data_IF_246750590440
#
_entry.id   IF_246750590440
#
_cell.length_a   1.000
_cell.length_b   1.000
_cell.length_c   1.000
_cell.angle_alpha   90.00
_cell.angle_beta   90.00
_cell.angle_gamma   90.00
#
_symmetry.space_group_name_H-M   'P 1'
#
loop_
_entity.id
_entity.type
_entity.pdbx_description
1 polymer ?
#
# COMPACT_ATOMS: atom_id res chain seq x y z
N UNK A 1 -6.77 -18.94 -3.07
CA UNK A 1 -5.76 -17.35 -2.72
C UNK A 1 -6.90 -16.01 -2.83
N UNK A 2 -7.59 -15.75 -1.67
CA UNK A 2 -8.67 -14.93 -1.81
C UNK A 2 -8.22 -13.43 -2.30
N UNK A 3 -8.44 -12.97 -3.40
CA UNK A 3 -7.95 -12.02 -4.28
C UNK A 3 -9.10 -11.17 -3.47
N UNK A 4 -8.58 -8.87 -3.28
CA UNK A 4 -9.31 -8.33 -3.19
C UNK A 4 -8.90 -7.11 -4.04
N UNK A 5 -10.37 -6.50 -4.11
CA UNK A 5 -10.09 -5.40 -5.63
C UNK A 5 -10.06 -4.03 -4.70
N UNK A 6 -8.79 -3.24 -5.14
CA UNK A 6 -8.75 -2.19 -4.60
C UNK A 6 -8.57 -1.13 -5.78
N UNK A 7 -8.55 -0.41 -5.63
CA UNK A 7 -8.25 1.34 -6.46
C UNK A 7 -7.36 2.32 -5.68
N UNK A 8 -6.26 1.94 -7.00
CA UNK A 8 -4.73 3.10 -6.48
C UNK A 8 -4.88 3.84 -7.19
N UNK A 9 -5.12 5.46 -7.13
CA UNK A 9 -5.31 6.71 -7.72
C UNK A 9 -5.88 6.23 -9.19
N UNK A 10 -7.35 5.85 -9.06
CA UNK A 10 -8.20 5.47 -9.93
C UNK A 10 -7.93 4.40 -10.82
N UNK A 11 -6.83 3.58 -10.57
CA UNK A 11 -6.24 2.57 -11.36
C UNK A 11 -7.05 0.74 -10.70
N UNK A 12 -7.56 0.00 -10.90
CA UNK A 12 -8.54 -0.91 -10.48
C UNK A 12 -7.39 -2.10 -10.57
N UNK A 13 -6.86 -2.28 -8.94
CA UNK A 13 -5.82 -3.74 -8.83
C UNK A 13 -6.30 -4.75 -7.79
N UNK A 14 -6.06 -5.99 -8.41
CA UNK A 14 -6.40 -7.03 -7.59
C UNK A 14 -5.29 -7.72 -7.13
N UNK A 15 -5.34 -7.39 -5.54
CA UNK A 15 -3.84 -8.52 -4.69
C UNK A 15 -4.56 -9.29 -3.77
N UNK A 16 -3.67 -9.92 -3.77
CA UNK A 16 -3.81 -11.29 -2.25
C UNK A 16 -4.48 -10.81 -1.32
N UNK A 17 -5.26 -11.22 -0.47
CA UNK A 17 -5.68 -10.54 0.86
C UNK A 17 -4.67 -10.75 1.64
N UNK A 18 -4.53 -9.72 2.27
CA UNK A 18 -2.95 -9.63 3.45
C UNK A 18 -1.85 -8.93 3.21
N UNK A 19 -2.14 -8.54 1.30
CA UNK A 19 -1.15 -7.54 0.94
C UNK A 19 -1.21 -6.01 1.13
N UNK A 20 0.24 -5.59 1.29
CA UNK A 20 -0.03 -4.27 1.80
C UNK A 20 -0.27 -2.86 0.79
N UNK A 21 -0.34 -2.01 1.26
CA UNK A 21 -0.76 -0.53 -0.02
C UNK A 21 0.58 -0.76 -0.67
N UNK A 22 1.31 -0.34 -0.51
CA UNK A 22 2.66 -0.42 -1.55
C UNK A 22 2.72 -1.70 -1.88
N UNK A 23 2.31 -2.97 -1.65
CA UNK A 23 2.00 -4.15 -3.13
C UNK A 23 1.23 -3.84 -3.98
N UNK A 24 0.04 -3.11 -3.75
CA UNK A 24 -1.40 -2.98 -4.28
C UNK A 24 -0.50 -1.83 -5.25
N UNK A 25 0.05 -0.29 -5.08
CA UNK A 25 0.28 0.61 -5.42
C UNK A 25 2.10 -0.12 -6.90
N UNK A 26 2.39 -0.91 -6.82
CA UNK A 26 3.26 -2.02 -7.41
C UNK A 26 2.91 -2.74 -8.04
N UNK A 27 1.93 -3.09 -8.25
CA UNK A 27 1.04 -3.51 -9.68
C UNK A 27 0.29 -2.66 -9.90
N UNK A 28 -0.15 -1.49 -9.67
CA UNK A 28 -0.64 -0.47 -10.35
C UNK A 28 0.18 0.81 -11.03
N UNK A 29 1.82 -0.31 -11.44
CA UNK A 29 2.37 0.75 -12.00
C UNK A 29 3.08 1.55 -10.99
N UNK A 30 2.67 2.04 -9.67
CA UNK A 30 2.95 3.34 -9.14
C UNK A 30 3.70 2.92 -8.50
N UNK A 31 5.27 3.58 -7.98
CA UNK A 31 6.62 3.69 -7.31
C UNK A 31 6.23 4.69 -5.96
N UNK A 32 5.98 3.98 -5.05
CA UNK A 32 6.60 4.56 -3.51
C UNK A 32 7.99 4.11 -3.02
N UNK A 33 8.41 5.58 -3.00
CA UNK A 33 9.21 5.55 -2.08
C UNK A 33 9.52 4.70 -0.62
N UNK A 34 10.62 4.06 -1.08
CA UNK A 34 10.66 3.34 0.89
C UNK A 34 12.19 3.33 1.36
N UNK A 35 12.39 3.48 2.52
CA UNK A 35 13.63 3.48 3.40
C UNK A 35 13.69 2.32 3.28
N UNK A 36 13.07 2.39 4.93
CA UNK A 36 13.10 1.12 5.80
C UNK A 36 12.43 -0.08 5.60
N UNK A 37 11.55 -0.18 4.39
CA UNK A 37 11.04 -1.58 3.88
C UNK A 37 11.99 -1.87 3.29
N UNK A 38 11.98 -3.56 3.66
CA UNK A 38 12.72 -4.56 3.13
C UNK A 38 12.39 -5.81 3.13
N UNK A 39 11.61 -6.35 1.90
CA UNK A 39 10.39 -7.42 1.76
C UNK A 39 11.26 -8.33 2.34
N UNK A 40 10.36 -9.22 2.85
CA UNK A 40 10.74 -10.58 4.13
C UNK A 40 11.90 -10.13 5.32
N UNK A 41 12.14 -9.15 5.32
CA UNK A 41 13.49 -8.73 6.57
C UNK A 41 12.26 -7.76 7.26
N UNK A 42 12.08 -6.27 6.85
CA UNK A 42 11.68 -5.48 7.71
C UNK A 42 10.28 -4.79 7.46
N UNK A 43 9.24 -4.71 7.63
CA UNK A 43 8.10 -4.09 7.86
C UNK A 43 7.75 -3.01 9.31
N UNK A 44 8.37 -2.24 9.60
CA UNK A 44 8.48 -1.31 10.79
C UNK A 44 7.91 -0.11 10.31
N UNK A 45 7.54 0.49 9.27
CA UNK A 45 7.41 1.77 8.98
C UNK A 45 7.69 2.90 9.47
N UNK A 46 8.81 2.99 10.09
CA UNK A 46 9.93 3.69 10.86
C UNK A 46 9.82 5.03 10.17
N UNK A 47 9.94 4.82 8.80
CA UNK A 47 11.10 6.20 8.05
C UNK A 47 9.98 7.23 7.53
N UNK A 48 8.37 6.28 7.75
CA UNK A 48 7.27 7.49 7.26
C UNK A 48 7.67 7.90 6.05
N UNK A 49 8.42 7.89 5.10
CA UNK A 49 8.23 8.16 3.80
C UNK A 49 7.34 7.72 2.78
N UNK A 50 6.87 6.45 3.01
CA UNK A 50 5.75 5.58 2.25
C UNK A 50 4.38 6.22 2.16
N UNK A 51 4.17 7.77 3.14
CA UNK A 51 2.57 7.75 3.49
C UNK A 51 1.58 8.22 2.51
N UNK A 52 0.82 7.36 2.63
CA UNK A 52 -0.38 7.58 1.71
C UNK A 52 -1.38 8.16 2.19
N UNK A 53 -2.63 8.36 1.36
CA UNK A 53 -4.15 8.71 2.10
C UNK A 53 -4.86 7.62 1.16
N UNK A 54 -5.49 6.54 2.02
CA UNK A 54 -6.93 5.80 2.09
C UNK A 54 -8.26 6.58 2.28
N UNK A 55 -9.43 6.15 1.20
CA UNK A 55 -10.30 6.21 1.54
C UNK A 55 -10.92 5.22 2.02
N UNK A 56 -11.65 5.79 3.21
CA UNK A 56 -12.50 4.43 4.00
C UNK A 56 -13.77 4.51 3.82
N UNK A 57 -14.42 5.18 2.92
CA UNK A 57 -15.82 5.80 2.52
C UNK A 57 -16.44 6.98 3.57
N UNK A 58 -15.96 6.65 4.72
CA UNK A 58 -15.74 7.95 5.98
C UNK A 58 -15.41 9.15 6.02
N UNK A 59 -14.22 8.89 5.87
CA UNK A 59 -12.87 10.40 5.22
C UNK A 59 -12.00 9.39 4.90
N UNK A 60 -10.87 10.44 4.77
CA UNK A 60 -9.24 10.24 4.67
C UNK A 60 -8.72 9.99 5.70
N UNK A 61 -8.01 8.65 5.61
CA UNK A 61 -6.57 8.51 6.63
C UNK A 61 -5.72 8.23 5.97
N UNK A 62 -4.68 9.48 6.68
CA UNK A 62 -3.02 8.84 6.58
C UNK A 62 -2.43 7.83 6.87
N UNK A 63 -2.14 6.95 5.98
CA UNK A 63 -1.21 5.26 7.17
C UNK A 63 0.00 5.17 6.16
N UNK A 64 0.59 4.69 6.61
CA UNK A 64 1.88 4.60 5.95
C UNK A 64 2.13 2.90 4.85
N UNK A 65 2.12 3.50 3.66
CA UNK A 65 1.64 2.16 2.52
C UNK A 65 2.31 0.65 2.86
N UNK A 66 3.61 0.99 3.41
CA UNK A 66 4.30 -0.71 3.36
C UNK A 66 4.11 -1.62 4.99
N UNK A 67 3.50 -1.00 5.98
CA UNK A 67 2.55 -1.84 6.77
C UNK A 67 1.35 -1.88 7.09
#
# INVERSE_FOLDING_TARGET
MDMINVKINGIAVSVPKGSTVLDAARKAGIEIPTLCFMKEKNEIGACRICVVEVNEGRGFRIVTACV
#
